data_IF_279335175768
#
_entry.id   IF_279335175768
#
_cell.length_a   1.000
_cell.length_b   1.000
_cell.length_c   1.000
_cell.angle_alpha   90.00
_cell.angle_beta   90.00
_cell.angle_gamma   90.00
#
_symmetry.space_group_name_H-M   'P 1'
#
loop_
_entity.id
_entity.type
_entity.pdbx_description
1 polymer ?
#
# COMPACT_ATOMS: atom_id res chain seq x y z
N UNK A 1 -15.15 26.93 -17.85
CA UNK A 1 -14.48 26.08 -16.90
C UNK A 1 -15.83 25.01 -16.90
N UNK A 2 -15.95 24.36 -17.93
CA UNK A 2 -16.78 23.27 -17.84
C UNK A 2 -16.47 21.74 -17.16
N UNK A 3 -17.17 21.38 -15.94
CA UNK A 3 -16.88 19.95 -14.92
C UNK A 3 -17.97 19.10 -15.73
N UNK A 4 -17.35 18.01 -16.35
CA UNK A 4 -18.14 16.91 -16.23
C UNK A 4 -18.36 15.79 -15.38
N UNK A 5 -18.93 15.65 -14.55
CA UNK A 5 -19.12 14.23 -13.50
C UNK A 5 -19.45 12.84 -14.56
N UNK A 6 -17.73 12.13 -14.20
CA UNK A 6 -18.21 10.85 -14.86
C UNK A 6 -18.91 9.79 -13.83
N UNK A 7 -18.48 10.00 -12.36
CA UNK A 7 -19.05 9.15 -11.04
C UNK A 7 -19.16 9.73 -10.02
N UNK A 8 -19.19 9.63 -9.12
CA UNK A 8 -19.48 10.43 -8.02
C UNK A 8 -18.27 10.84 -7.58
N UNK A 9 -17.23 10.00 -7.91
CA UNK A 9 -15.65 10.45 -7.14
C UNK A 9 -14.81 11.21 -8.44
N UNK A 10 -15.66 10.59 -9.41
CA UNK A 10 -14.43 11.17 -10.80
C UNK A 10 -15.24 12.21 -11.53
N UNK A 11 -14.22 13.52 -12.27
CA UNK A 11 -14.89 14.39 -12.90
C UNK A 11 -13.78 14.50 -14.07
N UNK A 12 -14.17 15.53 -15.07
CA UNK A 12 -13.34 15.86 -16.03
C UNK A 12 -13.42 17.47 -15.88
N UNK A 13 -12.13 18.09 -15.92
CA UNK A 13 -11.94 19.77 -15.91
C UNK A 13 -11.01 19.82 -17.48
N UNK A 14 -12.09 19.85 -18.48
CA UNK A 14 -11.13 20.49 -19.93
C UNK A 14 -10.51 18.99 -20.42
N UNK A 15 -9.01 19.25 -20.51
CA UNK A 15 -8.34 18.06 -20.69
C UNK A 15 -7.42 17.26 -19.22
N UNK A 16 -8.17 17.53 -17.96
CA UNK A 16 -7.41 17.09 -16.88
C UNK A 16 -9.15 15.86 -16.46
N UNK A 17 -8.64 14.72 -15.58
CA UNK A 17 -9.39 14.13 -15.13
C UNK A 17 -9.18 14.42 -14.14
N UNK A 18 -9.78 14.57 -12.75
CA UNK A 18 -10.26 14.61 -11.32
C UNK A 18 -10.44 13.34 -11.01
N UNK A 19 -10.18 12.75 -9.41
CA UNK A 19 -10.66 12.07 -9.07
C UNK A 19 -10.55 12.16 -7.19
N UNK A 20 -11.21 12.52 -6.92
CA UNK A 20 -11.52 13.15 -5.28
C UNK A 20 -11.64 11.92 -4.67
N UNK A 21 -10.82 12.03 -3.23
CA UNK A 21 -10.64 10.68 -2.20
C UNK A 21 -10.91 9.51 -2.76
N UNK A 22 -9.67 9.44 -3.87
CA UNK A 22 -9.16 8.44 -4.71
C UNK A 22 -8.84 6.89 -3.69
N UNK A 23 -9.52 5.52 -3.98
CA UNK A 23 -9.37 4.27 -3.17
C UNK A 23 -8.43 3.56 -4.13
N UNK A 24 -8.53 2.22 -3.61
CA UNK A 24 -7.78 0.76 -4.40
C UNK A 24 -8.47 0.72 -5.38
N UNK A 25 -9.64 1.16 -5.71
CA UNK A 25 -10.72 0.57 -7.15
C UNK A 25 -10.08 1.12 -7.72
N UNK A 26 -9.58 2.82 -7.74
CA UNK A 26 -9.15 3.72 -8.75
C UNK A 26 -7.94 3.30 -8.88
N UNK A 27 -7.04 2.54 -8.45
CA UNK A 27 -5.36 2.27 -8.95
C UNK A 27 -5.43 1.39 -10.01
N UNK A 28 -4.25 2.13 -11.02
CA UNK A 28 -4.52 1.71 -12.12
C UNK A 28 -3.68 2.79 -13.06
N UNK A 29 -3.43 2.44 -14.48
CA UNK A 29 -3.33 3.20 -15.20
C UNK A 29 -4.40 3.65 -16.57
N UNK A 30 -3.92 4.92 -16.34
CA UNK A 30 -4.85 5.94 -16.90
C UNK A 30 -4.47 6.34 -18.35
N UNK A 31 -4.97 6.05 -19.25
CA UNK A 31 -4.65 6.66 -20.95
C UNK A 31 -5.57 7.67 -21.37
N UNK A 32 -4.41 8.87 -21.79
CA UNK A 32 -5.51 10.16 -22.38
C UNK A 32 -5.42 9.47 -24.28
N UNK A 33 -5.97 10.22 -24.71
CA UNK A 33 -6.03 9.53 -26.03
C UNK A 33 -6.64 11.23 -26.82
N UNK A 34 -5.53 11.77 -27.33
CA UNK A 34 -5.69 13.05 -28.28
C UNK A 34 -5.63 12.07 -29.74
N UNK A 35 -7.10 12.81 -30.22
CA UNK A 35 -6.92 12.38 -31.87
C UNK A 35 -7.26 13.63 -32.17
N UNK A 36 -7.01 13.97 -33.92
CA UNK A 36 -7.18 15.47 -34.11
C UNK A 36 -6.96 14.55 -36.05
N UNK A 37 -8.14 14.81 -36.25
CA UNK A 37 -8.44 14.65 -37.81
C UNK A 37 -8.13 16.02 -38.70
N UNK A 38 -7.64 15.91 -39.78
CA UNK A 38 -7.17 17.06 -40.45
C UNK A 38 -7.39 16.19 -41.99
N UNK A 39 -7.84 17.42 -42.92
CA UNK A 39 -7.53 17.13 -43.99
C UNK A 39 -7.08 18.30 -44.72
N UNK A 40 -6.09 17.36 -45.48
CA UNK A 40 -4.73 18.31 -46.76
C UNK A 40 -4.82 17.47 -48.09
N UNK A 41 -4.89 18.54 -49.01
CA UNK A 41 -4.77 17.71 -50.54
C UNK A 41 -5.90 16.78 -50.68
N UNK A 42 -7.01 16.39 -50.10
CA UNK A 42 -7.80 15.46 -50.56
C UNK A 42 -7.57 14.56 -49.54
N UNK A 43 -6.52 14.22 -48.92
CA UNK A 43 -6.22 13.03 -48.25
C UNK A 43 -6.08 13.08 -46.62
N UNK A 44 -7.49 12.37 -45.56
CA UNK A 44 -7.35 13.15 -44.47
C UNK A 44 -6.76 12.00 -43.80
N UNK A 45 -6.31 12.94 -43.01
CA UNK A 45 -4.83 11.90 -41.57
C UNK A 45 -6.07 12.04 -40.11
N UNK A 46 -5.52 11.21 -39.82
CA UNK A 46 -5.91 11.03 -38.02
C UNK A 46 -4.93 10.14 -37.62
N UNK A 47 -3.84 11.36 -37.02
CA UNK A 47 -2.63 11.22 -35.51
C UNK A 47 -3.48 11.22 -34.13
N UNK A 48 -3.25 9.64 -33.80
CA UNK A 48 -3.41 9.62 -32.70
C UNK A 48 -2.16 9.47 -31.62
N UNK A 49 -2.27 10.81 -30.58
CA UNK A 49 -1.13 10.75 -29.59
C UNK A 49 -1.54 9.91 -28.07
N UNK A 50 -1.17 8.98 -27.63
CA UNK A 50 -1.21 8.49 -26.38
C UNK A 50 -0.21 8.53 -25.21
N UNK A 51 -0.98 8.96 -24.14
CA UNK A 51 0.31 9.19 -22.60
C UNK A 51 -0.43 8.29 -21.99
N UNK A 52 0.04 7.49 -21.30
CA UNK A 52 -0.40 6.73 -19.93
C UNK A 52 0.51 7.16 -18.38
N UNK A 53 -0.36 7.29 -17.60
CA UNK A 53 -0.42 7.56 -16.51
C UNK A 53 -0.53 6.26 -14.99
N UNK A 54 0.44 5.86 -14.00
CA UNK A 54 0.04 5.19 -13.49
C UNK A 54 -0.32 5.92 -11.80
N UNK A 55 -1.62 5.62 -11.73
CA UNK A 55 -2.22 5.78 -10.21
C UNK A 55 -2.12 5.15 -9.56
N UNK A 56 -0.83 5.32 -8.52
CA UNK A 56 -0.53 4.16 -7.00
C UNK A 56 -1.01 5.42 -6.08
N UNK A 57 -2.15 4.02 -5.73
CA UNK A 57 -3.10 5.02 -4.16
C UNK A 57 -2.32 4.16 -2.98
N UNK A 58 -1.86 5.02 -2.31
CA UNK A 58 -1.14 4.53 -0.74
C UNK A 58 -2.60 4.47 0.42
N UNK A 59 -2.06 2.92 1.06
CA UNK A 59 -2.96 2.80 2.06
C UNK A 59 -2.84 3.64 3.02
N UNK A 60 -3.42 3.98 3.73
CA UNK A 60 -3.28 4.25 5.02
C UNK A 60 -3.27 4.03 6.39
N UNK A 61 -3.73 2.87 6.02
CA UNK A 61 -3.05 2.08 7.27
C UNK A 61 -1.98 0.90 6.78
N UNK A 62 -1.17 1.24 5.99
CA UNK A 62 0.41 0.77 5.10
C UNK A 62 1.07 0.75 6.28
N UNK A 63 1.09 1.89 7.05
CA UNK A 63 1.98 1.82 8.16
C UNK A 63 2.35 0.45 9.44
N UNK A 64 0.87 -0.11 9.65
CA UNK A 64 0.36 -0.37 10.70
C UNK A 64 1.46 -1.91 10.75
N UNK A 65 1.22 -2.24 9.93
CA UNK A 65 2.06 -3.68 9.57
C UNK A 65 3.19 -3.93 10.20
N UNK A 66 4.19 -2.86 9.95
CA UNK A 66 5.60 -3.01 10.21
C UNK A 66 4.85 -2.75 11.50
N UNK A 67 4.54 -2.10 12.56
CA UNK A 67 4.86 -1.66 13.37
C UNK A 67 4.07 -3.02 14.39
N UNK A 68 3.40 -3.62 13.75
CA UNK A 68 2.46 -4.90 14.68
C UNK A 68 3.41 -5.48 14.52
N UNK A 69 3.91 -5.89 13.85
CA UNK A 69 5.55 -7.02 13.43
C UNK A 69 6.19 -6.55 14.56
N UNK A 70 6.68 -5.27 14.92
CA UNK A 70 7.79 -4.82 15.87
C UNK A 70 7.31 -5.55 17.26
N UNK A 71 5.91 -4.56 17.75
CA UNK A 71 5.38 -5.37 18.90
C UNK A 71 5.35 -6.90 19.06
N UNK A 72 4.83 -7.53 18.05
CA UNK A 72 4.73 -8.76 18.21
C UNK A 72 6.11 -9.72 18.91
N UNK A 73 7.17 -8.94 18.17
CA UNK A 73 8.57 -9.25 18.07
C UNK A 73 8.79 -8.84 19.73
N UNK A 74 8.54 -7.67 20.34
CA UNK A 74 9.04 -7.38 21.84
C UNK A 74 8.25 -8.08 22.47
N UNK A 75 6.83 -8.92 22.86
CA UNK A 75 6.19 -9.65 23.38
C UNK A 75 6.66 -10.98 23.73
N UNK A 76 6.83 -11.48 22.22
CA UNK A 76 7.48 -12.91 22.41
C UNK A 76 8.88 -12.59 23.35
N UNK A 77 9.85 -11.32 22.88
CA UNK A 77 10.98 -11.54 24.12
C UNK A 77 10.83 -11.72 25.07
N UNK A 78 9.68 -10.36 26.14
CA UNK A 78 9.24 -10.35 26.89
C UNK A 78 9.26 -11.93 28.02
N UNK A 79 8.39 -12.95 26.80
CA UNK A 79 7.63 -13.79 27.08
C UNK A 79 8.87 -14.42 27.43
N UNK A 80 9.59 -15.13 26.29
CA UNK A 80 10.72 -15.63 25.94
C UNK A 80 11.89 -15.24 27.51
N UNK A 81 11.94 -14.17 27.54
CA UNK A 81 12.78 -13.21 28.79
C UNK A 81 12.41 -14.17 30.84
N UNK A 82 10.94 -13.61 30.59
CA UNK A 82 9.95 -14.25 31.60
C UNK A 82 10.55 -15.92 32.04
N UNK A 83 9.89 -16.56 30.90
CA UNK A 83 10.22 -17.89 30.99
C UNK A 83 11.45 -18.44 31.57
N UNK A 84 12.27 -17.85 31.02
CA UNK A 84 13.93 -18.19 31.17
C UNK A 84 14.57 -17.76 32.51
N UNK A 85 13.91 -16.46 32.99
CA UNK A 85 13.86 -16.27 34.65
C UNK A 85 13.33 -16.66 35.80
N UNK A 86 11.99 -17.68 35.32
CA UNK A 86 11.27 -18.08 35.79
C UNK A 86 11.78 -19.37 35.81
N UNK A 87 12.23 -20.30 34.58
CA UNK A 87 13.11 -21.20 34.57
C UNK A 87 15.15 -21.23 35.30
N UNK A 88 15.47 -19.73 35.27
CA UNK A 88 16.85 -19.94 36.05
C UNK A 88 16.40 -19.89 37.39
N UNK A 89 15.16 -19.35 37.95
CA UNK A 89 15.01 -19.37 39.46
C UNK A 89 14.97 -20.79 39.79
N UNK A 90 14.56 -21.49 38.91
CA UNK A 90 14.51 -23.00 39.61
C UNK A 90 15.55 -24.04 39.72
N UNK A 91 16.96 -23.33 38.85
CA UNK A 91 18.21 -24.83 39.49
C UNK A 91 18.11 -24.86 40.91
N UNK A 92 17.90 -25.97 41.19
CA UNK A 92 18.34 -26.82 42.71
C UNK A 92 17.72 -26.34 43.57
N UNK A 93 16.58 -27.53 43.69
CA UNK A 93 16.59 -29.07 44.90
C UNK A 93 17.39 -29.94 44.39
N UNK A 94 17.50 -30.54 43.30
CA UNK A 94 18.11 -31.77 43.19
C UNK A 94 19.57 -31.55 43.21
N UNK A 95 20.44 -31.06 43.35
CA UNK A 95 21.67 -31.14 43.45
C UNK A 95 22.53 -30.99 44.91
N UNK A 96 21.46 -31.03 45.94
CA UNK A 96 21.22 -30.86 46.84
C UNK A 96 21.32 -32.77 47.39
N UNK A 97 20.89 -33.72 46.50
CA UNK A 97 20.98 -34.82 47.11
C UNK A 97 22.22 -35.84 45.88
N UNK A 98 23.20 -34.88 45.39
CA UNK A 98 24.17 -35.34 45.10
C UNK A 98 25.89 -35.42 45.62
N UNK A 99 25.62 -34.82 46.64
CA UNK A 99 26.58 -34.69 47.59
C UNK A 99 26.81 -35.14 48.69
N UNK A 100 26.14 -35.72 48.76
CA UNK A 100 25.87 -37.20 50.43
C UNK A 100 26.20 -38.35 49.75
N UNK A 101 27.59 -38.68 48.91
CA UNK A 101 28.22 -39.74 48.72
C UNK A 101 29.86 -39.92 49.10
#
# INVERSE_FOLDING_TARGET
MVVIKLSEKVALDGNAIEITNADYEHAGVYTCEAVNEYTAGGKTSKPLIIIERILAVKNELGWIYPLAIIITILVLLVIIIGVCEIRKRRPNKQSQYLTQE
#
